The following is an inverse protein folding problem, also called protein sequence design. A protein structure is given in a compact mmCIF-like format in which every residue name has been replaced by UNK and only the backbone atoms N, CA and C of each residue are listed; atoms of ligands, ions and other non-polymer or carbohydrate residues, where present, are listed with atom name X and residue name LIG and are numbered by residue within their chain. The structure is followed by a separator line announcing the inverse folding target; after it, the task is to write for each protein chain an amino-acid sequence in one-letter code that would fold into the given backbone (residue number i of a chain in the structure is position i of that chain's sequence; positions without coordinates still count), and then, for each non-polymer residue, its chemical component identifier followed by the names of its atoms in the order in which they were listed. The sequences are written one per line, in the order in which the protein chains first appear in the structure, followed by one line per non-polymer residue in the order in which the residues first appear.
data_IF_889075484164
#
_entry.id   IF_889075484164
#
_cell.length_a   1.000
_cell.length_b   1.000
_cell.length_c   1.000
_cell.angle_alpha   90.00
_cell.angle_beta   90.00
_cell.angle_gamma   90.00
#
_symmetry.space_group_name_H-M   'P 1'
#
loop_
_entity.id
_entity.type
_entity.pdbx_description
1 polymer ?
#
# COMPACT_ATOMS: atom_id res chain seq x y z
N UNK A 1 20.49 13.71 42.90
CA UNK A 1 20.49 12.37 42.84
C UNK A 1 20.11 11.80 41.23
N UNK A 2 21.09 11.43 40.59
CA UNK A 2 20.98 10.52 39.53
C UNK A 2 19.51 10.86 38.19
N UNK A 3 19.59 11.08 36.99
CA UNK A 3 20.74 10.27 36.57
C UNK A 3 20.01 9.52 35.34
N UNK A 4 20.12 10.77 33.88
CA UNK A 4 19.70 10.10 33.06
C UNK A 4 20.60 9.26 31.94
N UNK A 5 20.86 8.60 31.67
CA UNK A 5 21.95 7.62 30.72
C UNK A 5 21.95 8.46 29.20
N UNK A 6 23.71 8.85 28.91
CA UNK A 6 23.75 9.42 27.80
C UNK A 6 23.88 8.13 26.89
N UNK A 7 23.35 7.66 25.78
CA UNK A 7 23.51 6.68 24.78
C UNK A 7 24.64 7.41 23.60
N UNK A 8 26.12 6.67 23.55
CA UNK A 8 26.65 7.41 22.63
C UNK A 8 26.91 6.66 21.29
N UNK A 9 26.71 6.65 20.28
CA UNK A 9 26.45 6.28 18.87
C UNK A 9 28.05 6.32 18.75
N UNK A 10 28.48 5.38 18.22
CA UNK A 10 29.91 5.15 18.04
C UNK A 10 30.70 5.73 16.78
N UNK A 11 29.93 6.34 15.71
CA UNK A 11 30.82 6.73 14.52
C UNK A 11 30.58 7.34 13.56
N UNK A 12 30.53 8.59 14.30
CA UNK A 12 31.05 10.12 13.71
C UNK A 12 32.13 11.18 14.41
N UNK A 13 33.40 10.81 14.08
CA UNK A 13 34.29 11.49 14.74
C UNK A 13 34.59 12.69 13.57
N UNK A 14 34.08 13.69 13.71
CA UNK A 14 33.97 14.96 12.54
C UNK A 14 33.32 16.14 13.77
N UNK A 15 33.97 16.90 14.11
CA UNK A 15 34.15 18.65 14.51
C UNK A 15 32.70 19.21 13.55
N UNK A 16 31.63 19.78 13.87
CA UNK A 16 30.73 20.38 13.30
C UNK A 16 29.79 21.35 14.12
N UNK A 17 29.72 22.65 13.37
CA UNK A 17 28.63 23.82 14.47
C UNK A 17 27.19 23.40 14.35
N UNK A 18 26.78 23.63 15.70
CA UNK A 18 25.46 22.95 16.10
C UNK A 18 23.90 23.97 14.70
N UNK A 19 24.88 24.56 13.83
CA UNK A 19 23.91 25.52 13.27
C UNK A 19 23.20 24.42 11.71
N UNK A 20 24.15 23.70 11.29
CA UNK A 20 23.67 22.76 10.16
C UNK A 20 22.83 22.03 9.83
N UNK A 21 22.41 21.32 11.32
CA UNK A 21 21.30 20.26 11.15
C UNK A 21 19.54 20.86 10.96
N UNK A 22 19.29 22.38 11.10
CA UNK A 22 18.36 22.74 10.91
C UNK A 22 17.53 23.58 9.42
N UNK A 23 18.70 23.23 8.61
CA UNK A 23 18.27 23.39 6.93
C UNK A 23 17.66 22.51 6.14
N UNK A 24 17.64 21.35 6.47
CA UNK A 24 16.96 20.29 5.65
C UNK A 24 15.45 19.91 6.05
N UNK A 25 14.97 20.50 6.44
CA UNK A 25 13.32 20.51 7.30
C UNK A 25 12.96 21.69 6.92
N UNK A 26 12.48 22.13 6.04
CA UNK A 26 11.19 23.44 6.13
C UNK A 26 11.67 24.31 4.61
N UNK A 27 11.17 23.70 3.62
CA UNK A 27 10.62 24.76 2.09
C UNK A 27 9.88 24.35 1.23
N UNK A 28 8.62 24.52 1.60
CA UNK A 28 7.42 24.62 0.90
C UNK A 28 6.46 24.86 1.73
N UNK A 29 6.63 26.40 2.52
CA UNK A 29 5.43 27.14 3.40
C UNK A 29 5.93 28.11 3.28
N UNK A 30 5.46 29.21 2.24
CA UNK A 30 5.02 31.05 3.04
C UNK A 30 5.64 31.82 1.65
N UNK A 31 4.69 32.69 1.36
CA UNK A 31 5.02 34.01 0.35
C UNK A 31 3.79 34.53 1.25
N UNK A 32 4.25 36.05 2.21
CA UNK A 32 3.59 36.52 2.62
C UNK A 32 2.72 37.44 2.12
N UNK A 33 1.84 38.13 3.35
CA UNK A 33 0.89 39.31 3.00
C UNK A 33 1.46 40.64 2.66
N UNK A 34 0.28 41.21 2.03
CA UNK A 34 -0.08 42.98 1.85
C UNK A 34 -1.31 43.08 1.78
N UNK A 35 -1.84 44.19 2.54
CA UNK A 35 -3.09 45.04 2.72
C UNK A 35 -3.31 45.89 1.64
N UNK A 36 -5.26 45.90 1.05
CA UNK A 36 -5.99 46.83 0.44
C UNK A 36 -5.82 48.56 0.14
N UNK A 37 -6.40 49.35 -0.43
CA UNK A 37 -7.61 49.01 -0.64
C UNK A 37 -8.47 49.05 -2.35
N UNK A 38 -9.43 49.37 -2.42
CA UNK A 38 -10.77 49.30 -3.39
C UNK A 38 -10.74 49.74 -5.01
N UNK A 39 -11.43 49.18 -5.85
CA UNK A 39 -11.32 50.42 -7.20
C UNK A 39 -12.06 49.30 -7.96
N UNK A 40 -12.53 50.10 -9.17
CA UNK A 40 -14.05 49.76 -9.45
C UNK A 40 -14.10 49.05 -10.99
N UNK A 41 -15.51 48.64 -11.30
CA UNK A 41 -15.55 48.15 -13.04
C UNK A 41 -14.69 47.20 -14.15
N UNK A 42 -15.16 46.53 -14.44
CA UNK A 42 -14.60 46.06 -15.67
C UNK A 42 -14.71 44.73 -16.34
N UNK A 43 -15.48 44.39 -17.30
CA UNK A 43 -15.87 43.83 -17.97
C UNK A 43 -15.13 42.23 -18.70
N UNK A 44 -15.58 41.60 -18.72
CA UNK A 44 -15.55 40.36 -20.62
C UNK A 44 -14.56 39.70 -20.23
N UNK A 45 -15.55 37.90 -20.57
CA UNK A 45 -15.41 36.86 -21.29
C UNK A 45 -13.62 36.41 -21.56
N UNK A 46 -13.25 35.42 -21.66
CA UNK A 46 -13.51 33.89 -22.69
C UNK A 46 -12.59 32.60 -21.93
N UNK A 47 -13.25 31.47 -22.40
CA UNK A 47 -13.20 30.47 -21.85
C UNK A 47 -11.20 29.77 -22.55
N UNK A 48 -10.93 28.76 -21.65
CA UNK A 48 -10.02 27.20 -21.89
C UNK A 48 -8.80 27.49 -22.18
N UNK A 49 -8.10 27.07 -20.96
CA UNK A 49 -6.92 26.29 -21.32
C UNK A 49 -6.66 25.07 -20.78
N UNK A 50 -6.73 24.08 -20.93
CA UNK A 50 -6.69 22.86 -20.13
C UNK A 50 -5.34 22.56 -19.92
N UNK A 51 -5.10 22.74 -18.11
CA UNK A 51 -3.91 22.12 -17.92
C UNK A 51 -4.23 21.19 -17.43
N UNK A 52 -2.84 20.19 -18.40
CA UNK A 52 -2.12 18.67 -17.80
C UNK A 52 -2.05 19.16 -16.07
N UNK A 53 -2.15 18.25 -15.47
CA UNK A 53 -1.40 17.65 -14.57
C UNK A 53 -0.36 17.17 -14.41
N UNK A 54 0.59 17.82 -13.87
CA UNK A 54 1.84 17.05 -13.99
C UNK A 54 1.88 15.58 -13.54
N UNK A 55 1.91 14.75 -13.74
CA UNK A 55 2.37 13.22 -13.49
C UNK A 55 3.35 13.61 -12.02
N UNK A 56 3.07 13.44 -10.92
CA UNK A 56 3.81 12.62 -9.70
C UNK A 56 4.98 11.75 -10.03
N UNK A 57 6.19 11.78 -10.84
CA UNK A 57 7.11 10.58 -10.86
C UNK A 57 7.26 10.02 -9.22
N UNK A 58 6.49 8.50 -9.62
CA UNK A 58 6.92 7.63 -8.25
C UNK A 58 8.34 7.35 -8.61
N UNK A 59 9.19 7.68 -7.53
CA UNK A 59 10.59 6.69 -7.32
C UNK A 59 10.68 5.45 -7.21
N UNK A 60 11.61 4.76 -8.04
CA UNK A 60 11.21 3.60 -8.48
C UNK A 60 11.82 2.55 -6.66
N UNK A 61 10.69 2.44 -6.25
CA UNK A 61 10.87 1.21 -5.13
C UNK A 61 11.09 0.05 -5.54
N UNK A 62 12.15 -0.50 -5.54
CA UNK A 62 12.79 -1.63 -5.42
C UNK A 62 11.80 -3.09 -5.14
N UNK A 63 11.76 -3.76 -5.15
CA UNK A 63 10.65 -5.12 -4.14
C UNK A 63 11.19 -5.04 -3.08
N UNK A 64 10.55 -4.70 -2.17
CA UNK A 64 10.83 -4.48 -0.64
C UNK A 64 11.08 -5.78 0.33
N UNK A 65 9.40 -6.54 -0.52
CA UNK A 65 9.68 -8.06 0.04
C UNK A 65 10.49 -8.91 -0.31
N UNK A 66 10.98 -8.66 -1.38
CA UNK A 66 12.44 -9.84 -1.58
C UNK A 66 12.40 -10.55 -0.47
N UNK A 67 13.69 -9.44 0.32
CA UNK A 67 14.24 -9.92 1.81
C UNK A 67 13.69 -10.76 2.63
N UNK A 68 13.08 -10.40 3.14
CA UNK A 68 12.15 -10.58 3.99
C UNK A 68 11.59 -12.40 3.59
N UNK A 69 10.88 -12.99 2.26
CA UNK A 69 10.68 -13.57 1.48
C UNK A 69 11.91 -14.55 1.43
N UNK A 70 13.05 -14.36 1.44
CA UNK A 70 14.32 -15.13 1.51
C UNK A 70 14.83 -15.76 3.21
N UNK A 71 14.99 -14.72 4.23
CA UNK A 71 15.03 -14.80 5.08
C UNK A 71 13.88 -16.04 5.44
N UNK A 72 12.98 -16.13 5.17
CA UNK A 72 12.33 -17.21 5.62
C UNK A 72 12.44 -18.90 4.93
N UNK A 73 13.36 -18.28 3.56
CA UNK A 73 13.73 -19.58 2.72
C UNK A 73 12.24 -20.04 2.36
N UNK A 74 11.19 -19.15 1.83
CA UNK A 74 10.12 -19.20 0.96
C UNK A 74 10.90 -19.26 -0.30
N UNK A 75 10.60 -20.23 -1.55
CA UNK A 75 10.44 -20.31 -2.68
C UNK A 75 9.67 -19.61 -3.14
N UNK A 76 10.47 -18.55 -4.27
CA UNK A 76 9.01 -17.65 -4.90
C UNK A 76 9.63 -17.80 -6.08
N UNK A 77 8.41 -17.54 -7.34
CA UNK A 77 8.92 -17.12 -8.50
C UNK A 77 8.34 -15.33 -9.20
N UNK A 78 9.35 -14.83 -9.86
CA UNK A 78 9.18 -13.67 -10.14
C UNK A 78 9.01 -13.39 -11.73
N UNK A 79 7.95 -12.51 -12.05
CA UNK A 79 7.86 -12.28 -13.87
C UNK A 79 7.72 -10.68 -13.16
N UNK A 80 8.58 -10.23 -14.31
CA UNK A 80 8.79 -8.71 -14.56
C UNK A 80 7.94 -8.59 -15.92
N UNK A 81 7.37 -7.45 -15.57
CA UNK A 81 6.38 -6.93 -16.86
C UNK A 81 6.31 -5.29 -16.74
N UNK A 82 5.78 -4.70 -17.50
CA UNK A 82 5.74 -3.15 -17.50
C UNK A 82 4.66 -2.64 -16.66
N UNK A 83 4.83 -1.41 -16.26
CA UNK A 83 4.02 -1.20 -15.28
C UNK A 83 2.38 -1.21 -15.59
N UNK A 84 1.84 -1.53 -14.78
CA UNK A 84 0.05 -1.41 -15.31
C UNK A 84 -0.84 -1.31 -13.85
N UNK A 85 -1.82 -0.62 -14.34
CA UNK A 85 -2.78 -0.34 -13.20
C UNK A 85 -3.82 -0.44 -13.25
N UNK A 86 -4.41 -2.10 -14.16
CA UNK A 86 -5.44 -2.80 -14.80
C UNK A 86 -4.99 -3.85 -14.30
N UNK A 87 -5.93 -4.90 -14.16
CA UNK A 87 -6.02 -6.59 -14.68
C UNK A 87 -5.65 -6.63 -16.15
N UNK A 88 -6.57 -6.19 -16.32
CA UNK A 88 -6.74 -6.21 -18.14
C UNK A 88 -5.49 -6.10 -18.74
N UNK A 89 -4.33 -4.91 -18.39
CA UNK A 89 -3.34 -4.90 -18.60
C UNK A 89 -2.31 -5.33 -18.12
N UNK A 90 -2.43 -6.52 -17.05
CA UNK A 90 -1.29 -7.15 -16.83
C UNK A 90 -1.40 -8.43 -16.85
N UNK A 91 -3.02 -9.20 -18.01
CA UNK A 91 -2.89 -9.97 -18.01
C UNK A 91 -2.14 -10.52 -19.30
N UNK A 92 -2.09 -10.08 -20.17
CA UNK A 92 -1.25 -10.46 -21.30
C UNK A 92 0.47 -11.17 -21.17
N UNK A 93 0.79 -9.91 -19.99
CA UNK A 93 2.23 -10.65 -19.34
C UNK A 93 2.06 -11.69 -18.60
N UNK A 94 0.86 -12.14 -17.95
CA UNK A 94 1.17 -12.96 -16.93
C UNK A 94 0.53 -14.33 -17.43
N UNK A 95 -0.81 -14.19 -18.30
CA UNK A 95 -1.27 -15.36 -18.79
C UNK A 95 -0.53 -16.93 -18.69
N UNK A 96 0.57 -16.83 -18.66
CA UNK A 96 1.29 -17.88 -18.96
C UNK A 96 1.56 -18.83 -17.48
N UNK A 97 1.19 -17.83 -16.27
CA UNK A 97 1.46 -18.10 -15.09
C UNK A 97 -0.16 -18.89 -14.43
N UNK A 98 0.19 -19.89 -14.62
CA UNK A 98 -0.56 -20.79 -14.07
C UNK A 98 -1.00 -20.97 -12.72
N UNK A 99 -2.15 -20.44 -12.08
CA UNK A 99 -2.45 -20.38 -10.71
C UNK A 99 -3.51 -18.99 -10.51
N UNK A 100 -3.43 -19.10 -9.11
CA UNK A 100 -4.64 -17.68 -8.51
C UNK A 100 -3.71 -16.09 -8.52
N UNK A 101 -4.49 -15.70 -9.15
CA UNK A 101 -4.17 -13.74 -9.68
C UNK A 101 -4.83 -13.68 -8.82
N UNK A 102 -4.31 -12.55 -7.52
CA UNK A 102 -5.37 -11.44 -6.63
C UNK A 102 -5.58 -10.05 -6.89
N UNK A 103 -6.62 -9.60 -6.59
CA UNK A 103 -6.59 -8.24 -6.25
C UNK A 103 -6.84 -7.78 -4.64
N UNK A 104 -6.58 -6.36 -4.70
CA UNK A 104 -6.63 -6.22 -3.25
C UNK A 104 -7.32 -4.98 -2.81
N UNK A 105 -7.75 -5.05 -1.58
CA UNK A 105 -8.53 -3.73 -1.53
C UNK A 105 -8.51 -3.84 0.28
N UNK A 106 -7.65 -2.08 0.24
CA UNK A 106 -7.33 -1.56 1.36
C UNK A 106 -8.53 -0.63 2.10
N UNK A 107 -9.25 -1.10 2.75
CA UNK A 107 -10.11 -0.57 3.44
C UNK A 107 -10.43 -0.03 4.88
N UNK A 108 -11.15 1.03 5.31
CA UNK A 108 -11.42 1.05 6.34
C UNK A 108 -13.03 1.26 7.21
N UNK A 109 -13.05 1.25 8.00
CA UNK A 109 -14.57 1.42 8.59
C UNK A 109 -14.68 2.79 8.78
N UNK A 110 -16.10 3.30 8.72
CA UNK A 110 -16.39 4.67 8.90
C UNK A 110 -16.46 5.21 9.73
N UNK A 111 -16.66 4.08 10.96
CA UNK A 111 -16.98 5.29 12.48
C UNK A 111 -16.01 4.69 13.42
N UNK A 112 -14.82 3.71 12.98
CA UNK A 112 -13.80 3.02 13.83
C UNK A 112 -12.85 3.59 13.19
N UNK A 113 -11.88 3.55 13.81
CA UNK A 113 -10.20 3.56 12.77
C UNK A 113 -9.68 2.30 12.85
N UNK A 114 -10.27 1.32 12.85
CA UNK A 114 -10.25 -0.38 11.71
C UNK A 114 -9.75 -0.16 10.51
N UNK A 115 -8.72 -0.67 10.10
CA UNK A 115 -8.29 -1.08 8.85
C UNK A 115 -8.20 -2.38 8.17
N UNK A 116 -8.49 -2.82 7.17
CA UNK A 116 -8.76 -4.57 6.64
C UNK A 116 -7.82 -3.94 5.15
N UNK A 117 -7.04 -5.24 5.12
CA UNK A 117 -6.73 -5.62 4.08
C UNK A 117 -7.16 -6.60 3.18
N UNK A 118 -7.97 -6.69 2.61
CA UNK A 118 -8.82 -7.83 1.82
C UNK A 118 -8.08 -8.27 0.10
N UNK A 119 -7.81 -9.42 0.37
CA UNK A 119 -7.12 -10.21 -1.12
C UNK A 119 -7.91 -11.23 -1.08
N UNK A 120 -8.61 -10.89 -2.83
CA UNK A 120 -9.68 -12.09 -3.35
C UNK A 120 -8.95 -12.14 -4.41
N UNK A 121 -9.27 -13.65 -5.27
CA UNK A 121 -9.31 -13.83 -6.53
C UNK A 121 -9.47 -12.16 -7.27
N UNK A 122 -8.43 -12.15 -8.79
CA UNK A 122 -8.68 -11.27 -9.33
C UNK A 122 -10.02 -10.89 -10.32
N UNK A 123 -10.84 -11.76 -10.33
CA UNK A 123 -12.33 -12.28 -10.80
C UNK A 123 -13.45 -11.72 -9.97
N UNK A 124 -13.47 -12.19 -8.60
CA UNK A 124 -14.23 -11.84 -7.75
C UNK A 124 -15.23 -10.64 -7.78
N UNK A 125 -16.27 -10.22 -7.96
CA UNK A 125 -17.42 -9.43 -7.74
C UNK A 125 -17.58 -9.19 -6.22
N UNK A 126 -16.62 -8.03 -5.88
CA UNK A 126 -16.98 -7.45 -4.45
C UNK A 126 -18.08 -6.62 -4.19
N UNK A 127 -19.02 -7.14 -3.25
CA UNK A 127 -19.83 -5.89 -2.61
C UNK A 127 -19.43 -5.81 -1.51
N UNK A 128 -19.09 -4.74 -1.35
CA UNK A 128 -18.78 -3.85 -0.27
C UNK A 128 -19.71 -3.84 1.05
N UNK A 129 -20.87 -3.93 0.84
CA UNK A 129 -22.29 -3.84 2.05
C UNK A 129 -22.42 -5.11 2.45
N UNK A 130 -22.05 -6.09 1.51
CA UNK A 130 -21.97 -7.55 2.12
C UNK A 130 -20.91 -8.21 3.16
N UNK A 131 -19.81 -7.57 2.37
CA UNK A 131 -18.17 -7.79 3.08
C UNK A 131 -18.64 -7.21 4.13
N UNK A 132 -19.16 -5.81 4.60
CA UNK A 132 -18.83 -5.17 5.73
C UNK A 132 -19.78 -6.11 6.98
N UNK A 133 -21.09 -6.67 6.33
CA UNK A 133 -22.11 -7.63 6.98
C UNK A 133 -21.00 -8.79 7.86
N UNK A 134 -20.22 -9.18 6.98
CA UNK A 134 -19.97 -10.67 7.02
C UNK A 134 -18.63 -10.38 7.87
N UNK A 135 -17.53 -9.15 8.07
CA UNK A 135 -16.86 -8.63 8.75
C UNK A 135 -17.24 -8.30 10.11
N UNK A 136 -18.65 -7.89 10.24
CA UNK A 136 -19.69 -7.44 11.80
C UNK A 136 -19.06 -6.18 11.63
N UNK A 137 -18.69 -5.08 10.77
CA UNK A 137 -18.72 -3.69 10.50
C UNK A 137 -19.69 -2.87 10.19
N UNK A 138 -21.37 -3.98 9.97
CA UNK A 138 -22.48 -3.55 9.59
C UNK A 138 -22.28 -2.96 8.08
N UNK A 139 -23.60 -2.99 7.62
CA UNK A 139 -23.46 -2.70 5.58
C UNK A 139 -23.68 -1.45 5.89
N UNK A 140 -23.23 -0.69 4.95
CA UNK A 140 -22.82 0.58 4.46
C UNK A 140 -21.50 1.50 5.62
N UNK A 141 -20.66 0.63 6.36
CA UNK A 141 -19.91 1.17 7.08
C UNK A 141 -18.15 0.73 6.33
N UNK A 142 -18.25 0.25 5.38
CA UNK A 142 -16.86 0.21 4.94
C UNK A 142 -16.65 0.79 3.42
N UNK A 143 -15.16 1.37 3.75
CA UNK A 143 -15.20 2.22 2.29
C UNK A 143 -13.47 2.18 2.07
N UNK A 144 -13.11 2.14 0.73
CA UNK A 144 -11.50 2.25 0.45
C UNK A 144 -11.15 3.48 1.65
N UNK A 145 -9.54 2.67 2.09
CA UNK A 145 -8.63 3.92 2.84
C UNK A 145 -7.98 4.56 1.63
N UNK A 146 -7.81 6.17 2.22
CA UNK A 146 -6.78 6.81 1.53
C UNK A 146 -5.50 6.85 1.46
N UNK A 147 -4.83 7.14 0.29
CA UNK A 147 -3.03 6.79 0.30
C UNK A 147 -2.60 6.99 1.12
N UNK A 148 -2.49 8.29 2.56
CA UNK A 148 -1.81 8.52 3.36
C UNK A 148 -1.99 7.37 4.51
N UNK A 149 -3.13 7.14 4.59
CA UNK A 149 -3.13 5.46 5.67
C UNK A 149 -2.81 4.56 5.08
N UNK A 150 -2.51 4.56 4.00
CA UNK A 150 -1.70 3.32 3.31
C UNK A 150 0.03 2.92 3.17
N UNK A 151 0.23 4.22 2.87
CA UNK A 151 1.54 4.55 3.49
C UNK A 151 1.94 4.70 4.39
N UNK A 152 1.20 4.58 5.27
CA UNK A 152 1.56 5.11 6.89
C UNK A 152 1.39 3.40 7.27
N UNK A 153 0.87 2.51 7.12
CA UNK A 153 0.67 1.04 7.14
C UNK A 153 1.07 0.41 6.61
N UNK A 154 1.24 -0.05 4.93
CA UNK A 154 1.80 -0.63 4.14
C UNK A 154 2.85 -0.08 3.38
N UNK A 155 3.23 1.29 3.56
CA UNK A 155 4.61 1.61 3.00
C UNK A 155 4.51 1.38 1.46
N UNK A 156 3.24 1.22 0.80
CA UNK A 156 2.50 1.63 -0.41
C UNK A 156 2.33 2.71 -0.52
N UNK A 157 1.94 3.27 -2.08
CA UNK A 157 0.92 3.74 -2.49
C UNK A 157 -0.21 3.12 -3.23
N UNK A 158 -1.35 4.28 -3.59
CA UNK A 158 -2.36 3.50 -4.42
C UNK A 158 -1.98 2.68 -5.68
N UNK A 159 -2.90 2.59 -5.41
CA UNK A 159 -2.80 0.85 -6.77
C UNK A 159 -1.85 -0.10 -6.45
N UNK A 160 -0.86 -0.15 -5.48
CA UNK A 160 0.46 -1.13 -5.23
C UNK A 160 -0.07 -2.01 -3.83
N UNK A 161 -1.30 -1.73 -3.70
CA UNK A 161 -1.49 -2.78 -2.50
C UNK A 161 -1.69 -4.43 -2.65
N UNK A 162 -0.92 -4.97 -1.63
CA UNK A 162 -0.21 -6.26 -1.77
C UNK A 162 -0.30 -6.98 -0.19
N UNK A 163 -0.88 -8.08 -0.25
CA UNK A 163 -0.56 -8.71 0.62
C UNK A 163 0.92 -8.86 1.31
N UNK A 164 1.51 -8.83 0.14
CA UNK A 164 3.22 -8.76 0.94
C UNK A 164 3.74 -7.49 1.60
N UNK A 165 2.81 -6.85 1.53
CA UNK A 165 3.28 -5.09 2.04
C UNK A 165 2.80 -5.34 3.81
N UNK A 166 2.36 -6.85 4.59
CA UNK A 166 1.81 -7.09 6.07
C UNK A 166 2.85 -6.79 6.57
N UNK A 167 4.41 -7.26 6.24
CA UNK A 167 5.60 -7.70 6.87
C UNK A 167 5.86 -5.88 7.20
N UNK A 168 5.46 -4.52 6.59
CA UNK A 168 5.28 -3.26 7.06
C UNK A 168 4.42 -2.85 8.09
N UNK A 169 3.37 -3.98 8.28
CA UNK A 169 2.05 -3.37 9.60
C UNK A 169 2.75 -4.05 10.58
N UNK A 170 2.84 -3.38 11.75
CA UNK A 170 2.75 -3.67 13.37
C UNK A 170 1.46 -4.17 13.78
N UNK A 171 0.46 -4.40 13.06
CA UNK A 171 -0.55 -5.21 13.29
C UNK A 171 -1.66 -4.07 13.16
N UNK A 172 -1.84 -2.75 12.88
CA UNK A 172 -2.91 -2.03 12.68
C UNK A 172 -4.05 -2.53 11.39
N UNK A 173 -3.54 -3.42 10.90
CA UNK A 173 -4.24 -3.63 9.52
C UNK A 173 -4.91 -5.65 9.82
N UNK A 174 -5.99 -5.41 9.83
CA UNK A 174 -6.54 -6.63 9.80
C UNK A 174 -6.28 -7.18 8.35
N UNK A 175 -6.29 -8.56 8.13
CA UNK A 175 -5.76 -9.25 6.68
C UNK A 175 -7.22 -10.34 6.61
N UNK A 176 -8.05 -9.96 5.67
CA UNK A 176 -8.67 -10.74 5.30
C UNK A 176 -8.56 -11.71 3.94
N UNK A 177 -8.74 -12.93 3.91
CA UNK A 177 -8.49 -14.18 2.04
C UNK A 177 -9.01 -14.80 2.31
N UNK A 178 -9.59 -14.67 0.95
CA UNK A 178 -10.40 -15.40 0.44
C UNK A 178 -10.08 -16.75 0.58
N UNK A 179 -11.24 -17.57 0.49
CA UNK A 179 -10.91 -19.02 0.86
C UNK A 179 -10.32 -19.61 -0.53
N UNK A 180 -10.84 -19.38 -1.56
CA UNK A 180 -10.48 -19.95 -2.74
C UNK A 180 -8.97 -20.06 -3.02
N UNK A 181 -8.11 -19.54 -2.53
CA UNK A 181 -6.76 -19.40 -2.45
C UNK A 181 -6.47 -20.86 -1.95
N UNK A 182 -7.14 -21.15 -0.92
CA UNK A 182 -6.48 -22.52 -0.25
C UNK A 182 -7.31 -23.71 -0.63
N UNK A 183 -8.77 -23.32 -0.96
CA UNK A 183 -9.33 -24.45 -1.09
C UNK A 183 -9.56 -24.65 -2.97
N UNK A 184 -8.95 -24.02 -3.77
CA UNK A 184 -8.82 -24.09 -5.12
C UNK A 184 -8.23 -25.04 -5.70
N UNK A 185 -6.93 -25.65 -5.23
CA UNK A 185 -6.08 -26.69 -5.53
C UNK A 185 -4.89 -25.74 -6.39
N UNK A 186 -4.71 -24.81 -6.24
CA UNK A 186 -3.85 -23.89 -6.96
C UNK A 186 -1.96 -24.09 -6.00
N UNK A 187 -1.02 -24.81 -7.23
CA UNK A 187 0.03 -25.08 -6.86
C UNK A 187 0.89 -23.47 -6.51
N UNK A 188 -0.17 -22.32 -7.14
CA UNK A 188 0.78 -20.95 -7.43
C UNK A 188 -0.18 -19.70 -7.01
N UNK A 189 -0.18 -18.69 -5.86
CA UNK A 189 -0.90 -17.80 -5.78
C UNK A 189 -0.07 -16.75 -6.25
N UNK A 190 -0.21 -15.49 -7.00
CA UNK A 190 0.41 -14.52 -7.11
C UNK A 190 -0.34 -13.75 -6.43
N UNK A 191 0.58 -12.42 -6.46
CA UNK A 191 0.43 -11.18 -5.61
C UNK A 191 1.55 -10.08 -6.52
N UNK A 192 1.34 -9.04 -6.07
CA UNK A 192 2.46 -8.22 -6.24
C UNK A 192 3.35 -8.07 -5.08
N UNK A 193 5.12 -8.01 -5.86
CA UNK A 193 5.67 -7.95 -4.83
C UNK A 193 6.22 -6.10 -4.35
N UNK A 194 5.33 -5.20 -3.57
CA UNK A 194 5.47 -4.11 -3.32
C UNK A 194 5.48 -3.21 -4.73
N UNK A 195 5.65 -4.06 -5.99
CA UNK A 195 5.75 -2.75 -6.97
C UNK A 195 4.81 -3.38 -7.77
N UNK A 196 4.00 -2.34 -8.91
CA UNK A 196 3.52 -3.07 -9.81
C UNK A 196 3.84 -3.36 -11.35
N UNK A 197 5.19 -3.28 -11.57
CA UNK A 197 5.83 -3.53 -12.30
C UNK A 197 6.73 -5.36 -12.31
N UNK A 198 6.06 -5.85 -11.45
CA UNK A 198 6.53 -7.19 -11.29
C UNK A 198 5.24 -8.15 -10.91
N UNK A 199 5.03 -9.24 -10.97
CA UNK A 199 4.13 -10.50 -10.26
C UNK A 199 5.15 -11.93 -9.57
N UNK A 200 5.06 -11.98 -8.09
CA UNK A 200 5.47 -12.96 -7.85
C UNK A 200 4.70 -13.83 -7.20
N UNK A 201 4.86 -15.06 -7.47
CA UNK A 201 4.01 -16.45 -7.24
C UNK A 201 4.71 -17.10 -6.10
N UNK A 202 3.90 -17.52 -5.11
CA UNK A 202 4.19 -18.01 -3.87
C UNK A 202 3.57 -19.98 -3.86
N UNK A 203 3.79 -20.97 -3.59
CA UNK A 203 2.61 -21.37 -2.64
C UNK A 203 1.51 -21.10 -1.64
N UNK A 204 0.55 -21.62 -1.95
CA UNK A 204 -0.44 -21.37 -0.74
C UNK A 204 0.02 -21.61 0.82
N UNK A 205 0.78 -22.79 1.06
CA UNK A 205 1.11 -22.66 2.39
C UNK A 205 1.97 -21.84 3.05
N UNK A 206 2.98 -21.56 2.00
CA UNK A 206 4.94 -20.43 2.02
C UNK A 206 3.44 -19.38 2.20
N UNK A 207 2.47 -18.90 1.59
CA UNK A 207 1.82 -17.39 1.70
C UNK A 207 1.59 -17.35 3.11
N UNK A 208 0.60 -18.39 3.35
CA UNK A 208 0.14 -18.16 5.07
C UNK A 208 1.14 -18.21 6.06
N UNK A 209 2.13 -19.07 5.70
CA UNK A 209 3.46 -18.78 6.35
C UNK A 209 3.92 -17.36 6.61
N UNK A 210 4.27 -17.08 5.34
CA UNK A 210 4.46 -15.51 5.60
C UNK A 210 3.52 -14.36 6.63
N UNK A 211 2.39 -14.62 5.99
CA UNK A 211 1.60 -13.85 6.59
C UNK A 211 1.17 -14.03 8.60
N UNK A 212 1.44 -15.33 8.75
CA UNK A 212 1.20 -15.52 10.23
C UNK A 212 3.07 -15.13 10.70
N UNK A 213 3.89 -14.91 10.04
CA UNK A 213 5.30 -14.23 10.38
C UNK A 213 5.40 -13.06 11.00
N UNK A 214 4.37 -12.62 9.48
CA UNK A 214 4.40 -10.82 10.06
C UNK A 214 3.42 -10.81 11.14
N UNK A 215 3.13 -11.54 11.91
CA UNK A 215 2.27 -11.38 13.05
C UNK A 215 0.67 -11.57 12.65
N UNK A 216 0.42 -11.46 11.58
CA UNK A 216 -1.01 -11.44 11.13
C UNK A 216 -1.73 -12.61 11.17
N UNK A 217 -2.97 -13.40 12.02
CA UNK A 217 -3.70 -14.16 11.39
C UNK A 217 -5.04 -13.71 10.59
N UNK A 218 -4.57 -14.51 9.15
CA UNK A 218 -5.51 -14.50 7.70
C UNK A 218 -7.29 -14.62 8.61
N UNK A 219 -8.46 -14.02 8.62
CA UNK A 219 -9.66 -13.99 8.38
C UNK A 219 -9.94 -14.86 7.06
N UNK A 220 -10.18 -16.16 7.48
CA UNK A 220 -10.52 -16.86 5.94
C UNK A 220 -12.07 -16.75 5.59
N UNK A 221 -12.76 -15.91 4.40
CA UNK A 221 -13.33 -15.46 4.26
C UNK A 221 -14.31 -16.34 3.14
N UNK A 222 -15.54 -16.97 3.02
CA UNK A 222 -15.52 -17.55 1.78
C UNK A 222 -16.43 -16.37 0.94
N UNK A 223 -15.98 -16.01 -0.53
CA UNK A 223 -16.69 -15.16 -1.40
C UNK A 223 -17.18 -15.90 -2.28
N UNK A 224 -18.73 -15.27 -2.39
CA UNK A 224 -19.75 -16.33 -3.65
C UNK A 224 -19.19 -15.69 -5.19
#
# INVERSE_FOLDING_TARGET
MSGTRKVTCPDCSGEGDAGEAAARMGRCAGLTRGRHPAGREGRARARGRGGKRPAHSATAAGSMAGPELRDLAIPTVSVEHPEVFTVEEMMPHIQHLKGAHSKNLFLKDKRKKNYWLVTVLHVRKINLNDLAKQLGVGSGNLRFADEISMLEKLKVGQGCATPLALFCDQGDVRFVLDSAFLEGGYEKVYFHPMTNTATMGLSPDDFLTFVKKTGHDPMIVKFN
#
